data_IF_202199082342
#
_entry.id   IF_202199082342
#
_cell.length_a   1.000
_cell.length_b   1.000
_cell.length_c   1.000
_cell.angle_alpha   90.00
_cell.angle_beta   90.00
_cell.angle_gamma   90.00
#
_symmetry.space_group_name_H-M   'P 1'
#
loop_
_entity.id
_entity.type
_entity.pdbx_description
1 polymer ?
#
# COMPACT_ATOMS: atom_id res chain seq x y z
N UNK A 1 -11.68 -8.54 52.21
CA UNK A 1 -10.45 -8.18 51.39
C UNK A 1 -10.06 -6.69 51.25
N UNK A 2 -9.05 -6.68 52.12
CA UNK A 2 -8.25 -5.58 51.93
C UNK A 2 -8.14 -4.63 50.87
N UNK A 3 -8.28 -2.62 50.84
CA UNK A 3 -8.26 -2.39 49.62
C UNK A 3 -7.48 -2.26 49.16
N UNK A 4 -6.03 -2.72 49.89
CA UNK A 4 -4.44 -2.59 48.86
C UNK A 4 -4.79 -4.09 48.08
N UNK A 5 -5.41 -4.96 48.41
CA UNK A 5 -5.31 -6.15 47.82
C UNK A 5 -6.09 -5.99 46.39
N UNK A 6 -6.95 -5.13 46.28
CA UNK A 6 -8.04 -4.96 45.10
C UNK A 6 -7.34 -4.06 44.25
N UNK A 7 -6.65 -3.11 45.05
CA UNK A 7 -5.62 -2.31 43.75
C UNK A 7 -4.60 -3.06 42.99
N UNK A 8 -3.77 -3.92 44.16
CA UNK A 8 -2.99 -4.20 43.47
C UNK A 8 -3.47 -5.95 42.44
N UNK A 9 -4.49 -6.05 42.30
CA UNK A 9 -4.98 -7.31 41.51
C UNK A 9 -5.58 -6.50 40.18
N UNK A 10 -5.88 -5.16 40.60
CA UNK A 10 -6.59 -4.47 39.15
C UNK A 10 -5.10 -3.84 38.76
N UNK A 11 -3.97 -3.25 39.23
CA UNK A 11 -2.65 -3.30 38.29
C UNK A 11 -2.33 -4.68 37.85
N UNK A 12 -2.02 -5.53 38.23
CA UNK A 12 -2.03 -6.97 38.12
C UNK A 12 -2.93 -7.32 36.48
N UNK A 13 -3.88 -7.33 36.97
CA UNK A 13 -4.51 -7.39 35.34
C UNK A 13 -4.40 -6.17 34.33
N UNK A 14 -4.13 -5.10 34.73
CA UNK A 14 -4.10 -3.92 33.57
C UNK A 14 -2.36 -4.32 33.20
N UNK A 15 -1.39 -4.70 33.75
CA UNK A 15 -0.52 -5.17 33.41
C UNK A 15 -0.29 -6.20 32.18
N UNK A 16 -0.96 -7.49 32.61
CA UNK A 16 -1.58 -8.57 31.68
C UNK A 16 -1.90 -8.23 29.75
N UNK A 17 -2.79 -7.24 30.17
CA UNK A 17 -3.69 -7.03 29.11
C UNK A 17 -2.61 -6.17 27.64
N UNK A 18 -1.72 -5.57 28.37
CA UNK A 18 -1.00 -4.25 27.11
C UNK A 18 0.32 -5.40 26.73
N UNK A 19 0.10 -6.66 26.59
CA UNK A 19 1.53 -7.40 26.14
C UNK A 19 1.11 -8.25 24.85
N UNK A 20 -0.17 -8.01 24.09
CA UNK A 20 -0.75 -9.11 23.34
C UNK A 20 -0.69 -8.07 21.61
N UNK A 21 -0.32 -7.25 21.66
CA UNK A 21 -0.49 -5.97 20.92
C UNK A 21 0.53 -5.55 19.80
N UNK A 22 1.89 -6.24 20.05
CA UNK A 22 3.47 -6.44 19.45
C UNK A 22 4.10 -7.38 19.30
N UNK A 23 3.13 -8.47 18.81
CA UNK A 23 3.55 -9.46 18.32
C UNK A 23 3.85 -9.51 16.89
N UNK A 24 5.38 -8.92 16.37
CA UNK A 24 5.16 -9.63 15.08
C UNK A 24 5.05 -11.75 14.72
N UNK A 25 4.12 -11.72 13.48
CA UNK A 25 3.61 -13.10 13.67
C UNK A 25 4.96 -14.32 14.08
N UNK A 26 4.56 -15.22 14.83
CA UNK A 26 5.61 -16.36 15.07
C UNK A 26 5.14 -16.81 13.92
N UNK A 27 6.09 -17.59 13.11
CA UNK A 27 6.38 -18.40 12.06
C UNK A 27 4.64 -18.39 10.90
N UNK A 28 4.36 -19.91 10.63
CA UNK A 28 3.55 -19.70 9.64
C UNK A 28 1.89 -19.97 10.48
N UNK A 29 1.75 -18.64 11.48
CA UNK A 29 0.23 -18.69 12.20
C UNK A 29 -0.78 -19.01 11.22
N UNK A 30 -1.73 -19.04 11.64
CA UNK A 30 -3.53 -19.04 10.97
C UNK A 30 -3.56 -17.47 10.66
N UNK A 31 -4.14 -17.48 9.82
CA UNK A 31 -4.75 -15.52 9.99
C UNK A 31 -5.74 -15.51 10.94
N UNK A 32 -6.05 -14.41 11.85
CA UNK A 32 -7.26 -14.16 12.61
C UNK A 32 -8.15 -14.27 12.09
N UNK A 33 -9.65 -14.68 12.63
CA UNK A 33 -10.50 -13.87 12.27
C UNK A 33 -10.95 -12.41 12.85
N UNK A 34 -11.63 -11.64 11.67
CA UNK A 34 -11.62 -10.30 11.43
C UNK A 34 -12.30 -10.05 10.84
N UNK A 35 -12.77 -9.00 11.16
CA UNK A 35 -13.77 -6.98 10.14
C UNK A 35 -12.90 -6.62 9.28
N UNK A 36 -11.38 -6.43 9.36
CA UNK A 36 -11.09 -5.49 8.86
C UNK A 36 -10.41 -5.65 7.65
N UNK A 37 -9.67 -4.39 6.93
CA UNK A 37 -9.51 -4.38 5.64
C UNK A 37 -8.86 -5.37 5.10
N UNK A 38 -8.82 -6.25 4.26
CA UNK A 38 -8.25 -7.57 3.32
C UNK A 38 -7.51 -7.01 2.22
N UNK A 39 -5.72 -7.82 2.13
CA UNK A 39 -5.19 -7.16 1.27
C UNK A 39 -5.57 -8.16 0.13
N UNK A 40 -5.54 -7.41 -1.22
CA UNK A 40 -6.33 -7.86 -2.50
C UNK A 40 -5.22 -8.69 -3.19
N UNK A 41 -6.09 -9.73 -3.36
CA UNK A 41 -4.57 -11.07 -4.30
C UNK A 41 -5.86 -11.97 -5.42
N UNK A 42 -5.70 -11.04 -6.38
CA UNK A 42 -6.32 -11.43 -7.84
C UNK A 42 -5.19 -11.73 -8.42
N UNK A 43 -5.00 -13.64 -8.95
CA UNK A 43 -4.29 -13.48 -9.58
C UNK A 43 -4.92 -13.67 -11.10
N UNK A 44 -6.63 -13.59 -11.25
CA UNK A 44 -6.73 -13.72 -12.19
C UNK A 44 -7.70 -12.76 -12.86
N UNK A 45 -7.19 -11.51 -12.05
CA UNK A 45 -7.67 -9.89 -13.05
C UNK A 45 -6.82 -10.05 -13.97
N UNK A 46 -7.81 -9.21 -14.92
CA UNK A 46 -7.51 -8.88 -16.53
C UNK A 46 -7.52 -7.28 -16.51
N UNK A 47 -6.16 -6.94 -17.30
CA UNK A 47 -5.47 -7.35 -18.40
C UNK A 47 -4.13 -8.15 -17.24
N UNK A 48 -4.19 -7.17 -16.17
CA UNK A 48 -3.13 -7.68 -15.65
C UNK A 48 -3.29 -8.23 -14.15
N UNK A 49 -3.10 -9.09 -12.97
CA UNK A 49 -3.29 -9.61 -11.70
C UNK A 49 -3.19 -8.48 -10.89
N UNK A 50 -3.49 -8.42 -9.78
CA UNK A 50 -3.88 -7.47 -8.90
C UNK A 50 -3.39 -8.24 -7.73
N UNK A 51 -2.24 -8.45 -7.08
CA UNK A 51 -1.66 -8.45 -5.97
C UNK A 51 -0.80 -7.21 -5.52
N UNK A 52 -0.16 -7.63 -4.47
CA UNK A 52 1.23 -6.57 -4.03
C UNK A 52 2.29 -6.82 -4.82
N UNK A 53 2.61 -5.43 -5.05
CA UNK A 53 3.89 -5.96 -5.58
C UNK A 53 4.85 -4.71 -5.12
N UNK A 54 6.34 -5.44 -5.42
CA UNK A 54 6.81 -6.60 -5.78
C UNK A 54 6.44 -7.11 -5.29
N UNK A 55 5.98 -8.73 -6.17
CA UNK A 55 5.34 -10.25 -5.64
C UNK A 55 6.25 -11.51 -6.33
N UNK A 56 6.98 -12.66 -5.86
CA UNK A 56 7.58 -13.47 -6.05
C UNK A 56 6.67 -14.49 -6.76
N UNK A 57 5.27 -14.34 -6.53
CA UNK A 57 4.36 -15.35 -7.17
C UNK A 57 4.19 -13.97 -8.54
N UNK A 58 4.08 -13.17 -8.69
CA UNK A 58 4.54 -12.70 -10.18
C UNK A 58 5.81 -12.78 -11.25
N UNK A 59 6.30 -13.87 -10.51
CA UNK A 59 7.44 -14.57 -11.67
C UNK A 59 7.91 -15.60 -11.97
N UNK A 60 9.03 -16.56 -12.44
CA UNK A 60 9.09 -17.53 -13.01
C UNK A 60 10.51 -17.95 -12.59
N UNK A 61 10.32 -19.14 -12.19
CA UNK A 61 11.96 -19.73 -12.26
C UNK A 61 12.80 -20.16 -13.76
N UNK A 62 14.21 -19.06 -13.68
CA UNK A 62 14.97 -19.12 -14.50
C UNK A 62 16.48 -19.33 -14.29
N UNK A 63 17.12 -20.49 -14.11
CA UNK A 63 18.50 -20.40 -13.75
C UNK A 63 19.76 -19.97 -14.54
N UNK A 64 18.77 -19.47 -15.86
CA UNK A 64 19.96 -18.33 -16.44
C UNK A 64 19.97 -16.98 -15.73
N UNK A 65 19.09 -16.84 -15.13
CA UNK A 65 19.21 -15.12 -14.32
C UNK A 65 19.80 -15.13 -13.18
N UNK A 66 20.69 -14.08 -12.83
CA UNK A 66 21.30 -14.00 -11.82
C UNK A 66 20.23 -14.38 -10.54
N UNK A 67 19.24 -13.81 -10.31
CA UNK A 67 18.68 -14.34 -9.64
C UNK A 67 17.77 -15.62 -9.24
N UNK A 68 17.92 -16.45 -10.22
CA UNK A 68 17.19 -17.46 -10.62
C UNK A 68 15.84 -17.49 -10.55
N UNK A 69 15.16 -16.19 -11.16
CA UNK A 69 13.89 -15.46 -11.40
C UNK A 69 13.80 -14.57 -12.26
N UNK A 70 12.87 -14.37 -13.08
CA UNK A 70 12.54 -13.23 -14.28
C UNK A 70 10.70 -13.25 -13.61
N UNK A 71 10.45 -11.89 -14.28
CA UNK A 71 9.01 -11.05 -13.82
C UNK A 71 8.21 -11.71 -15.44
N UNK A 72 6.95 -12.47 -14.71
CA UNK A 72 6.10 -12.87 -15.49
C UNK A 72 4.74 -11.83 -15.83
N UNK A 73 4.98 -10.98 -16.84
CA UNK A 73 4.03 -10.44 -17.18
C UNK A 73 3.30 -10.66 -18.66
N UNK A 74 1.74 -10.80 -18.60
CA UNK A 74 1.02 -10.90 -20.14
C UNK A 74 1.25 -9.61 -21.17
N UNK A 75 1.81 -10.34 -22.02
CA UNK A 75 1.90 -9.64 -23.20
C UNK A 75 1.12 -9.44 -24.37
N UNK A 76 -0.69 -9.59 -23.15
CA UNK A 76 -1.54 -9.35 -24.24
C UNK A 76 -1.98 -8.58 -23.42
N UNK A 77 -2.27 -7.13 -24.10
CA UNK A 77 -2.50 -5.23 -24.36
C UNK A 77 -3.38 -5.34 -25.34
N UNK A 78 -4.35 -3.83 -24.69
CA UNK A 78 -4.96 -3.06 -25.72
C UNK A 78 -4.05 -2.53 -26.79
N UNK A 79 -3.00 -1.95 -26.56
CA UNK A 79 -1.94 -1.25 -27.48
C UNK A 79 -0.98 -2.07 -27.47
N UNK A 80 -0.31 -2.00 -28.97
CA UNK A 80 1.36 -2.17 -28.85
C UNK A 80 2.24 -1.72 -28.14
N UNK A 81 1.94 -0.32 -28.16
CA UNK A 81 2.80 0.63 -26.75
C UNK A 81 3.02 -0.23 -26.17
N UNK A 82 2.32 -0.52 -25.47
CA UNK A 82 1.61 -1.32 -24.16
C UNK A 82 2.37 -2.49 -24.14
N UNK A 83 2.28 -3.13 -24.93
CA UNK A 83 2.79 -4.54 -25.18
C UNK A 83 4.35 -4.57 -25.04
N UNK A 84 4.56 -3.51 -26.12
CA UNK A 84 6.38 -2.97 -26.20
C UNK A 84 6.72 -2.92 -24.80
N UNK A 85 6.35 -1.93 -23.72
CA UNK A 85 6.55 -1.80 -22.35
C UNK A 85 6.81 -3.09 -21.45
N UNK A 86 5.57 -3.69 -21.67
CA UNK A 86 5.70 -5.18 -20.97
C UNK A 86 6.95 -5.83 -21.34
N UNK A 87 7.15 -5.94 -22.58
CA UNK A 87 8.33 -7.09 -23.38
C UNK A 87 9.66 -6.39 -22.19
N UNK A 88 9.52 -5.59 -21.69
CA UNK A 88 10.92 -4.97 -21.09
C UNK A 88 11.10 -6.09 -19.91
N UNK A 89 9.87 -6.09 -18.89
CA UNK A 89 9.41 -6.48 -17.71
C UNK A 89 10.10 -7.83 -17.65
N UNK A 90 10.38 -8.72 -19.06
CA UNK A 90 10.49 -10.22 -19.30
C UNK A 90 11.93 -10.15 -19.26
N UNK A 91 12.86 -8.92 -19.46
CA UNK A 91 14.31 -9.18 -19.22
C UNK A 91 14.80 -8.64 -17.71
N UNK A 92 14.04 -8.42 -17.22
CA UNK A 92 14.82 -8.26 -15.82
C UNK A 92 14.57 -9.31 -14.95
N UNK A 93 15.44 -9.62 -14.22
CA UNK A 93 16.15 -10.88 -13.46
C UNK A 93 15.67 -10.74 -11.77
N UNK A 94 14.42 -10.68 -12.13
CA UNK A 94 13.67 -10.37 -10.58
C UNK A 94 13.40 -8.84 -10.66
N UNK A 95 13.06 -8.38 -9.24
CA UNK A 95 12.41 -7.14 -8.70
C UNK A 95 13.70 -5.93 -8.74
N UNK A 96 13.45 -4.58 -8.70
CA UNK A 96 13.92 -3.55 -9.07
C UNK A 96 14.29 -2.97 -7.17
N UNK A 97 15.47 -2.95 -7.24
CA UNK A 97 16.30 -2.69 -5.57
C UNK A 97 15.36 -1.44 -4.86
N UNK A 98 14.84 -0.51 -6.27
CA UNK A 98 14.33 0.67 -5.69
C UNK A 98 13.44 1.13 -6.31
N UNK A 99 12.05 -0.45 -6.74
CA UNK A 99 10.93 -0.07 -7.21
C UNK A 99 10.23 0.20 -6.21
N UNK A 100 8.87 1.15 -6.36
CA UNK A 100 7.62 1.23 -5.41
C UNK A 100 7.21 0.02 -5.23
N UNK A 101 6.84 -0.61 -3.70
CA UNK A 101 6.32 -1.52 -3.16
C UNK A 101 4.96 -0.98 -2.84
N UNK A 102 3.74 -1.86 -3.81
CA UNK A 102 2.25 -1.67 -3.15
C UNK A 102 1.45 -2.28 -2.88
N UNK A 103 0.77 -1.98 -2.17
CA UNK A 103 -0.07 -3.38 -1.40
C UNK A 103 -1.55 -2.76 -1.08
N UNK A 104 -2.53 -3.11 -2.34
CA UNK A 104 -4.17 -2.68 -2.03
C UNK A 104 -4.95 -3.30 -1.05
N UNK A 105 -5.88 -2.81 -0.70
CA UNK A 105 -6.92 -3.43 0.23
C UNK A 105 -8.22 -3.39 0.40
N UNK A 106 -8.87 -4.54 -0.01
CA UNK A 106 -10.19 -4.23 -0.05
C UNK A 106 -10.38 -4.21 1.48
N UNK A 107 -11.49 -2.79 1.01
CA UNK A 107 -12.32 -2.00 2.46
C UNK A 107 -13.32 -3.07 3.29
N UNK A 108 -13.38 -2.27 4.43
CA UNK A 108 -14.22 -3.36 5.15
C UNK A 108 -15.97 -3.17 4.66
N UNK A 109 -16.60 -3.95 5.38
CA UNK A 109 -17.91 -4.38 5.08
C UNK A 109 -19.11 -2.82 5.18
N UNK A 110 -19.65 -2.38 4.61
CA UNK A 110 -20.42 -1.24 4.78
C UNK A 110 -19.50 0.30 5.29
N UNK A 111 -18.14 -0.01 4.52
CA UNK A 111 -17.66 1.20 4.67
C UNK A 111 -18.30 2.84 3.72
N UNK A 112 -18.10 3.43 4.20
CA UNK A 112 -18.79 4.98 3.20
C UNK A 112 -18.32 4.64 1.91
N UNK A 113 -18.45 5.38 0.94
CA UNK A 113 -17.94 5.41 -0.59
C UNK A 113 -17.03 6.73 -0.09
N UNK A 114 -16.04 6.06 -0.83
CA UNK A 114 -14.74 7.14 -0.57
C UNK A 114 -13.78 6.94 0.51
N UNK A 115 -14.48 6.22 1.53
CA UNK A 115 -13.24 6.26 2.63
C UNK A 115 -12.32 5.61 2.62
N UNK A 116 -11.18 5.82 2.60
CA UNK A 116 -9.83 4.78 2.64
C UNK A 116 -9.97 3.55 3.45
N UNK A 117 -9.83 2.05 2.55
CA UNK A 117 -9.29 0.86 3.36
C UNK A 117 -8.74 0.81 4.54
N UNK A 118 -7.94 1.35 4.91
CA UNK A 118 -7.04 1.80 6.09
C UNK A 118 -7.13 3.13 6.90
N UNK A 119 -6.97 2.87 8.12
CA UNK A 119 -6.68 4.02 8.93
C UNK A 119 -5.38 4.86 8.44
N UNK A 120 -5.33 5.97 7.48
CA UNK A 120 -4.67 6.82 6.81
C UNK A 120 -4.16 7.83 8.21
N UNK A 121 -5.27 8.36 9.19
CA UNK A 121 -4.36 9.06 9.90
C UNK A 121 -3.80 8.32 11.06
N UNK A 122 -3.91 6.92 11.44
CA UNK A 122 -3.48 6.34 12.25
C UNK A 122 -2.01 6.18 12.00
N UNK A 123 -1.45 5.64 10.51
CA UNK A 123 -0.75 5.64 10.00
C UNK A 123 0.41 6.82 9.69
N UNK A 124 -0.40 8.39 9.22
CA UNK A 124 0.35 8.92 9.14
C UNK A 124 0.98 9.48 10.84
N UNK A 125 -0.06 8.84 11.86
CA UNK A 125 0.79 9.68 13.11
C UNK A 125 1.63 8.65 13.74
N UNK A 126 1.56 8.22 13.18
CA UNK A 126 3.02 6.62 13.33
C UNK A 126 4.22 6.34 13.09
N UNK A 127 4.28 7.15 10.98
CA UNK A 127 4.77 7.46 10.64
C UNK A 127 5.88 8.54 10.05
N UNK A 128 5.52 9.63 11.45
CA UNK A 128 5.48 11.15 10.96
C UNK A 128 7.28 11.30 11.55
N UNK A 129 7.61 10.60 12.43
CA UNK A 129 9.34 10.42 12.10
C UNK A 129 10.09 9.26 11.49
N UNK A 130 11.01 9.26 11.59
CA UNK A 130 12.03 8.43 11.19
C UNK A 130 12.49 6.92 12.05
N UNK A 131 11.45 6.58 13.22
CA UNK A 131 11.32 5.52 13.88
C UNK A 131 10.92 4.69 13.68
N UNK A 132 11.25 3.24 13.32
CA UNK A 132 10.54 2.50 13.00
C UNK A 132 9.30 1.76 13.90
N UNK A 133 10.10 1.76 15.67
CA UNK A 133 9.52 0.84 16.06
C UNK A 133 7.73 0.68 16.53
N UNK A 134 7.07 2.06 16.10
CA UNK A 134 5.57 1.76 15.93
C UNK A 134 5.09 1.99 14.66
N UNK A 135 5.94 1.97 13.99
CA UNK A 135 5.48 1.64 12.53
C UNK A 135 4.69 0.65 12.46
N UNK A 136 3.53 0.33 11.54
CA UNK A 136 2.33 -0.36 10.89
C UNK A 136 2.77 -1.11 9.86
N UNK A 137 3.70 -0.79 9.53
CA UNK A 137 4.56 -1.91 8.45
C UNK A 137 6.07 -1.46 8.34
N UNK A 138 6.69 -2.70 7.69
CA UNK A 138 8.24 -3.04 7.37
C UNK A 138 8.66 -3.68 6.32
N UNK A 139 9.64 -3.08 5.28
CA UNK A 139 9.92 -4.16 4.97
C UNK A 139 11.76 -4.63 5.02
N UNK A 140 11.64 -5.78 5.48
CA UNK A 140 12.77 -6.25 6.06
C UNK A 140 13.73 -7.54 5.37
N UNK A 141 15.15 -7.04 5.46
CA UNK A 141 16.06 -8.41 4.68
C UNK A 141 16.04 -9.40 5.52
N UNK A 142 15.60 -10.43 5.00
CA UNK A 142 15.64 -11.82 5.47
C UNK A 142 16.80 -12.57 5.90
N UNK A 143 17.94 -11.77 5.36
CA UNK A 143 19.02 -12.31 5.52
C UNK A 143 19.32 -11.73 6.73
N UNK A 144 19.45 -10.35 6.96
CA UNK A 144 20.12 -9.79 8.02
C UNK A 144 18.92 -9.81 9.26
N UNK A 145 17.80 -9.63 9.02
CA UNK A 145 16.66 -9.31 9.89
C UNK A 145 16.29 -7.72 10.19
N UNK A 146 17.32 -7.46 9.44
CA UNK A 146 17.26 -5.30 9.98
C UNK A 146 16.08 -4.78 8.38
N UNK A 147 15.23 -3.85 9.09
CA UNK A 147 14.19 -3.05 8.33
C UNK A 147 14.98 -2.26 7.47
N UNK A 148 14.62 -2.07 6.12
CA UNK A 148 15.05 -0.92 5.27
C UNK A 148 14.34 0.89 5.50
N UNK A 149 14.41 1.74 5.37
CA UNK A 149 14.04 2.91 5.98
C UNK A 149 13.11 3.44 4.63
N UNK A 150 11.80 3.81 4.89
CA UNK A 150 11.10 3.91 3.91
C UNK A 150 10.52 5.40 3.96
N UNK A 151 10.71 5.80 3.01
CA UNK A 151 9.57 7.44 2.57
C UNK A 151 7.94 6.92 2.71
N UNK A 152 7.50 8.01 4.20
CA UNK A 152 6.03 7.61 4.15
C UNK A 152 5.57 9.39 4.42
N UNK A 153 5.57 10.12 3.37
CA UNK A 153 5.42 11.13 3.01
C UNK A 153 6.42 12.41 4.00
N UNK A 154 7.49 11.89 3.73
CA UNK A 154 9.05 12.82 4.34
C UNK A 154 9.63 13.45 3.20
N UNK A 155 8.79 13.26 2.25
CA UNK A 155 9.71 14.49 1.01
C UNK A 155 10.98 13.78 0.61
N UNK A 156 10.90 12.53 0.65
CA UNK A 156 12.09 11.94 -0.24
C UNK A 156 11.86 11.68 -1.47
N UNK A 157 10.53 11.71 -2.06
CA UNK A 157 9.98 11.79 -3.34
C UNK A 157 9.74 12.73 -3.68
N UNK A 158 9.28 14.02 -4.22
CA UNK A 158 8.72 15.19 -4.29
C UNK A 158 7.76 14.40 -5.93
N UNK A 159 6.69 14.55 -5.88
CA UNK A 159 5.63 14.16 -6.87
C UNK A 159 5.12 15.25 -7.75
N UNK A 160 5.58 17.14 -7.07
CA UNK A 160 4.87 18.10 -7.60
C UNK A 160 5.94 18.53 -8.68
N UNK A 161 4.75 19.06 -9.99
CA UNK A 161 5.69 19.64 -11.16
C UNK A 161 6.27 21.02 -11.31
N UNK A 162 7.47 20.42 -11.85
CA UNK A 162 8.23 21.86 -11.78
C UNK A 162 7.58 23.71 -12.40
N UNK A 163 6.85 22.47 -13.79
CA UNK A 163 6.21 23.84 -14.72
C UNK A 163 5.02 23.17 -15.02
N UNK A 164 3.66 23.56 -14.87
CA UNK A 164 2.74 22.98 -14.70
C UNK A 164 1.75 23.67 -16.24
N UNK A 165 2.66 24.58 -16.61
CA UNK A 165 1.86 24.90 -17.86
C UNK A 165 2.85 25.07 -18.93
N UNK A 166 3.69 23.55 -19.24
CA UNK A 166 4.19 22.95 -20.12
C UNK A 166 3.54 22.37 -21.24
N UNK A 167 2.49 21.69 -20.57
CA UNK A 167 1.38 21.34 -21.28
C UNK A 167 0.24 21.68 -22.21
N UNK A 168 -0.53 21.34 -23.07
CA UNK A 168 -1.57 21.77 -23.76
C UNK A 168 -2.28 22.62 -23.13
N UNK A 169 -2.09 24.34 -23.75
CA UNK A 169 -2.97 25.09 -23.68
C UNK A 169 -4.85 24.77 -23.24
N UNK A 170 -5.31 23.62 -23.46
CA UNK A 170 -6.52 23.16 -23.89
C UNK A 170 -6.29 22.56 -22.41
N UNK A 171 -5.78 22.04 -21.56
CA UNK A 171 -5.49 20.90 -20.79
C UNK A 171 -6.50 20.82 -19.52
N UNK A 172 -7.83 20.85 -19.37
CA UNK A 172 -8.70 20.84 -18.28
C UNK A 172 -8.00 20.38 -17.20
N UNK A 173 -6.52 20.06 -16.61
CA UNK A 173 -5.97 20.00 -15.63
C UNK A 173 -4.35 20.72 -15.59
N UNK A 174 -4.53 21.70 -16.65
CA UNK A 174 -3.39 22.24 -16.61
C UNK A 174 -2.85 23.37 -15.26
N UNK A 175 -3.63 23.61 -14.00
CA UNK A 175 -3.59 23.62 -13.40
C UNK A 175 -3.14 22.57 -12.32
N UNK A 176 -2.71 21.76 -12.30
CA UNK A 176 -2.67 20.18 -11.82
C UNK A 176 -0.90 20.43 -11.26
N UNK A 177 -0.70 20.26 -9.93
CA UNK A 177 0.69 20.32 -9.85
C UNK A 177 1.11 18.58 -9.64
N UNK A 178 0.51 17.91 -9.77
CA UNK A 178 0.93 16.27 -9.57
C UNK A 178 0.64 15.62 -10.93
N UNK A 179 1.36 14.46 -11.54
CA UNK A 179 1.15 13.97 -12.38
C UNK A 179 1.02 12.70 -11.93
N UNK A 180 0.85 11.84 -10.99
CA UNK A 180 1.07 10.62 -10.37
C UNK A 180 -0.53 10.39 -9.59
N UNK A 181 -0.71 11.39 -9.06
CA UNK A 181 -1.65 11.64 -7.80
C UNK A 181 -2.86 12.60 -8.30
N UNK A 182 -4.06 12.31 -8.19
CA UNK A 182 -5.23 13.54 -7.89
C UNK A 182 -4.86 14.77 -6.98
N UNK A 183 -4.91 15.57 -7.81
CA UNK A 183 -5.28 17.07 -6.98
C UNK A 183 -6.53 17.95 -7.28
N UNK A 184 -7.44 17.10 -7.84
CA UNK A 184 -8.95 17.58 -8.52
C UNK A 184 -9.67 16.70 -8.02
N UNK A 185 -10.82 17.31 -7.39
CA UNK A 185 -11.86 17.01 -6.92
C UNK A 185 -13.20 17.13 -8.68
N UNK A 186 -13.64 15.95 -8.51
CA UNK A 186 -14.96 15.44 -9.70
C UNK A 186 -16.08 15.27 -9.03
N UNK A 187 -17.03 15.73 -9.72
CA UNK A 187 -18.88 15.88 -8.85
C UNK A 187 -18.35 16.08 -7.25
N UNK A 188 -18.06 17.34 -6.67
CA UNK A 188 -18.09 17.74 -5.31
C UNK A 188 -19.30 16.77 -4.22
N UNK A 189 -19.24 16.03 -3.22
CA UNK A 189 -20.52 15.79 -2.51
C UNK A 189 -21.07 14.39 -3.24
N UNK A 190 -21.10 14.10 -4.88
CA UNK A 190 -21.56 13.39 -5.41
C UNK A 190 -21.42 11.52 -5.39
N UNK A 191 -21.66 10.79 -4.84
CA UNK A 191 -21.21 9.04 -4.90
C UNK A 191 -20.55 9.14 -6.79
N UNK A 192 -19.81 7.84 -7.02
CA UNK A 192 -19.46 7.03 -8.24
C UNK A 192 -20.73 6.87 -8.71
N UNK A 193 -21.80 6.21 -8.38
CA UNK A 193 -23.01 5.91 -8.81
C UNK A 193 -23.81 7.33 -9.22
N UNK A 194 -23.78 8.18 -8.85
CA UNK A 194 -23.84 9.28 -9.59
C UNK A 194 -23.03 10.23 -11.21
N UNK A 195 -22.51 9.03 -11.71
CA UNK A 195 -21.44 9.96 -12.90
C UNK A 195 -22.06 9.91 -13.77
N UNK A 196 -21.78 11.07 -14.34
CA UNK A 196 -21.89 11.54 -15.61
C UNK A 196 -20.57 11.92 -16.34
N UNK A 197 -20.64 11.42 -17.96
CA UNK A 197 -19.48 11.55 -18.57
C UNK A 197 -19.25 13.72 -18.62
N UNK A 198 -19.95 14.20 -18.20
CA UNK A 198 -19.31 15.53 -17.87
C UNK A 198 -18.75 16.21 -16.92
N UNK A 199 -18.56 15.46 -16.10
CA UNK A 199 -18.21 15.45 -14.69
C UNK A 199 -16.72 15.01 -14.04
N UNK A 200 -16.65 14.06 -15.29
CA UNK A 200 -15.37 12.90 -15.44
C UNK A 200 -14.42 14.04 -16.43
N UNK A 201 -13.20 14.49 -16.18
CA UNK A 201 -12.43 15.82 -16.65
C UNK A 201 -11.05 15.13 -17.34
N UNK A 202 -10.60 13.84 -17.06
CA UNK A 202 -9.96 12.75 -17.75
C UNK A 202 -10.20 11.60 -18.53
N UNK A 203 -11.39 11.30 -18.48
CA UNK A 203 -12.32 10.63 -18.92
C UNK A 203 -11.37 8.98 -18.64
N UNK A 204 -11.45 8.63 -17.37
CA UNK A 204 -10.85 7.73 -17.05
C UNK A 204 -12.41 6.81 -16.76
N UNK A 205 -13.83 6.94 -16.44
CA UNK A 205 -14.63 6.79 -16.21
C UNK A 205 -15.36 6.43 -14.94
N UNK A 206 -13.99 7.07 -13.36
CA UNK A 206 -14.16 7.41 -12.26
C UNK A 206 -14.50 9.18 -11.59
N UNK A 207 -15.07 8.90 -10.56
CA UNK A 207 -15.22 10.11 -9.94
C UNK A 207 -13.85 10.77 -9.20
N UNK A 208 -12.84 11.42 -9.81
CA UNK A 208 -12.02 11.81 -8.80
C UNK A 208 -12.44 12.53 -7.35
N UNK A 209 -11.36 11.82 -6.43
CA UNK A 209 -10.64 12.51 -5.00
C UNK A 209 -9.48 13.55 -5.04
N UNK A 210 -9.05 14.57 -4.44
CA UNK A 210 -7.85 14.75 -4.33
C UNK A 210 -7.20 13.57 -3.35
N UNK A 211 -6.18 13.31 -3.97
CA UNK A 211 -5.99 12.27 -2.93
C UNK A 211 -4.96 12.45 -1.88
N UNK A 212 -5.78 13.35 -0.73
CA UNK A 212 -5.34 14.11 0.63
C UNK A 212 -5.76 13.20 1.53
N UNK A 213 -5.36 13.65 2.54
CA UNK A 213 -5.63 12.87 4.31
C UNK A 213 -7.49 13.14 4.31
N UNK A 214 -7.78 14.32 3.71
CA UNK A 214 -9.31 14.74 4.15
C UNK A 214 -9.46 16.04 2.80
N UNK A 215 -10.45 15.05 1.99
CA UNK A 215 -10.62 15.58 0.45
C UNK A 215 -11.95 16.54 1.20
N UNK A 216 -11.75 17.81 1.36
CA UNK A 216 -12.73 19.09 2.15
C UNK A 216 -12.89 20.26 0.94
N UNK A 217 -12.03 20.77 0.02
CA UNK A 217 -12.05 21.49 -1.36
C UNK A 217 -12.11 20.65 -2.63
N UNK A 218 -11.94 21.89 -3.40
CA UNK A 218 -12.26 21.20 -5.05
C UNK A 218 -10.59 21.16 -5.58
N UNK A 219 -9.51 21.38 -5.18
CA UNK A 219 -8.16 21.15 -5.17
C UNK A 219 -7.43 21.20 -4.24
N UNK A 220 -6.63 20.27 -4.15
CA UNK A 220 -5.45 19.96 -3.32
C UNK A 220 -4.46 21.10 -3.66
N UNK A 221 -3.82 21.59 -2.79
CA UNK A 221 -2.51 21.87 -2.52
C UNK A 221 -1.40 20.45 -2.54
N UNK A 222 0.13 20.81 -3.20
CA UNK A 222 1.08 20.22 -3.34
C UNK A 222 1.62 19.69 -2.14
N UNK A 223 1.34 20.05 -1.38
CA UNK A 223 2.18 19.84 0.11
C UNK A 223 0.76 19.00 0.54
N UNK A 224 -0.20 18.61 0.60
CA UNK A 224 -1.68 18.18 0.93
C UNK A 224 -1.45 16.43 0.57
N UNK A 225 -0.77 16.64 -0.27
CA UNK A 225 -1.04 15.27 -1.03
C UNK A 225 -0.31 14.38 -0.66
N UNK A 226 -0.89 12.65 -0.48
CA UNK A 226 -0.42 11.20 0.00
C UNK A 226 0.61 11.23 -1.08
N UNK A 227 1.71 10.68 -0.66
CA UNK A 227 2.39 10.23 -1.80
C UNK A 227 2.97 8.75 -1.21
N UNK A 228 2.02 8.23 -0.24
CA UNK A 228 2.69 6.49 0.15
C UNK A 228 1.07 5.74 0.46
N UNK A 229 0.03 6.45 0.21
CA UNK A 229 -1.29 6.10 0.02
C UNK A 229 -1.74 6.53 -1.35
N UNK A 230 -3.04 5.87 -1.62
CA UNK A 230 -3.48 5.99 -3.13
C UNK A 230 -5.08 5.68 -2.81
N UNK A 231 -5.97 6.75 -2.40
CA UNK A 231 -7.14 6.19 -2.30
C UNK A 231 -8.00 6.03 -3.37
N UNK A 232 -7.91 6.34 -4.90
CA UNK A 232 -8.89 5.64 -5.45
C UNK A 232 -9.20 3.98 -5.65
N UNK A 233 -7.67 3.57 -5.46
CA UNK A 233 -6.61 2.15 -5.66
C UNK A 233 -6.94 1.57 -4.06
N UNK A 234 -6.94 2.22 -3.29
CA UNK A 234 -7.00 1.87 -2.28
C UNK A 234 -5.40 1.04 -2.06
N UNK A 235 -4.57 1.74 -2.06
CA UNK A 235 -3.10 1.00 -2.40
C UNK A 235 -2.43 2.07 -1.68
N UNK A 236 -1.82 1.24 -0.51
CA UNK A 236 -0.65 1.57 0.42
C UNK A 236 0.77 1.43 -0.58
N UNK A 237 1.61 2.76 -0.32
CA UNK A 237 3.14 2.49 -1.53
C UNK A 237 4.34 2.87 -0.61
N UNK A 238 4.70 2.07 -0.55
CA UNK A 238 6.09 2.13 0.14
C UNK A 238 7.32 2.43 -0.82
N UNK A 239 8.12 3.57 -0.43
CA UNK A 239 9.72 3.48 -0.90
C UNK A 239 10.84 3.57 -0.27
N UNK A 240 11.61 2.61 -0.60
CA UNK A 240 12.92 2.40 0.38
C UNK A 240 13.35 4.05 -0.18
N UNK A 241 14.13 4.44 1.00
CA UNK A 241 14.70 5.52 1.01
C UNK A 241 16.35 5.51 0.18
N UNK A 242 16.55 4.42 0.69
CA UNK A 242 18.15 3.79 -0.17
C UNK A 242 17.55 2.80 -0.75
N UNK A 243 18.50 2.53 -1.69
CA UNK A 243 18.09 1.38 -2.36
C UNK A 243 18.42 0.19 -1.91
N UNK A 244 17.68 -0.97 -1.77
CA UNK A 244 17.59 -2.06 -1.69
C UNK A 244 18.89 -2.97 -1.70
N UNK A 245 19.70 -3.65 -1.14
CA UNK A 245 20.47 -4.34 -1.55
C UNK A 245 20.51 -5.78 -2.80
N UNK A 246 21.25 -5.57 -3.39
CA UNK A 246 21.11 -6.47 -5.00
C UNK A 246 20.77 -8.24 -4.32
N UNK A 247 20.05 -8.80 -5.51
CA UNK A 247 20.22 -10.59 -4.85
C UNK A 247 19.59 -10.79 -3.60
N UNK A 248 18.85 -9.66 -2.84
CA UNK A 248 18.39 -10.43 -1.63
C UNK A 248 16.86 -10.04 -1.80
N UNK A 249 16.63 -11.56 -0.48
CA UNK A 249 15.13 -11.00 -0.47
C UNK A 249 14.15 -10.85 0.92
N UNK A 250 13.34 -10.01 0.47
CA UNK A 250 13.07 -8.96 1.18
C UNK A 250 11.51 -9.57 1.86
N UNK A 251 10.84 -9.27 3.15
CA UNK A 251 9.65 -9.59 3.44
C UNK A 251 9.11 -8.00 3.60
N UNK A 252 7.75 -8.05 2.94
CA UNK A 252 7.29 -6.96 3.00
C UNK A 252 5.81 -7.18 4.78
N UNK A 253 6.50 -6.77 5.39
CA UNK A 253 5.63 -7.05 6.89
C UNK A 253 4.71 -6.00 7.68
N UNK A 254 2.82 -6.78 7.51
CA UNK A 254 2.18 -5.84 7.75
C UNK A 254 1.60 -6.28 9.19
N UNK A 255 1.84 -5.46 10.51
CA UNK A 255 1.46 -5.72 11.80
C UNK A 255 0.11 -5.47 12.01
N UNK A 256 -0.44 -5.99 12.82
CA UNK A 256 -1.86 -5.60 13.59
C UNK A 256 -2.10 -4.30 14.00
N UNK A 257 -1.35 -3.61 13.98
CA UNK A 257 -1.08 -2.07 13.68
C UNK A 257 -1.75 -1.22 12.93
N UNK A 258 -1.72 -1.64 11.78
CA UNK A 258 -2.21 -1.37 10.53
C UNK A 258 -3.75 -2.27 10.28
N UNK A 259 -4.44 -0.86 10.74
CA UNK A 259 -6.08 -0.80 11.11
C UNK A 259 -6.78 -0.46 9.81
N UNK A 260 -7.90 -1.14 9.87
CA UNK A 260 -9.08 0.08 8.81
C UNK A 260 -9.88 1.39 9.87
N UNK A 261 -10.73 2.11 9.30
CA UNK A 261 -11.44 3.10 10.25
C UNK A 261 -11.85 2.67 11.35
N UNK A 262 -12.70 1.69 11.35
CA UNK A 262 -12.94 1.01 12.19
C UNK A 262 -12.31 0.82 13.66
N UNK A 263 -11.01 0.69 13.15
CA UNK A 263 -9.80 0.07 14.16
C UNK A 263 -9.69 -1.55 13.85
N UNK A 264 -10.32 -2.38 13.16
CA UNK A 264 -9.81 -3.73 12.56
C UNK A 264 -8.70 -3.57 12.51
N UNK A 265 -7.85 -4.48 12.51
CA UNK A 265 -6.65 -5.06 12.09
C UNK A 265 -6.82 -5.33 10.51
N UNK A 266 -5.96 -5.37 9.54
CA UNK A 266 -5.50 -5.71 8.02
C UNK A 266 -5.76 -7.38 8.61
N UNK A 267 -6.10 -7.68 7.07
CA UNK A 267 -6.03 -9.76 7.18
C UNK A 267 -5.21 -9.68 5.95
N UNK A 268 -4.96 -11.09 5.77
CA UNK A 268 -4.24 -12.05 4.90
C UNK A 268 -5.22 -13.02 4.26
N UNK A 269 -5.91 -12.59 3.11
CA UNK A 269 -6.77 -13.51 2.29
C UNK A 269 -6.78 -15.05 1.91
N UNK A 270 -5.60 -15.21 2.62
CA UNK A 270 -5.05 -16.51 2.96
C UNK A 270 -5.58 -17.17 4.45
N UNK A 271 -5.55 -18.70 4.38
CA UNK A 271 -5.52 -19.59 5.39
C UNK A 271 -4.66 -18.90 6.46
N UNK A 272 -3.53 -18.86 6.12
CA UNK A 272 -2.23 -17.96 6.80
C UNK A 272 -1.98 -16.84 6.46
N UNK A 273 -1.18 -16.12 7.59
CA UNK A 273 -0.75 -14.65 7.93
C UNK A 273 -0.19 -14.44 6.22
N UNK A 274 0.36 -15.06 5.37
CA UNK A 274 1.77 -15.40 4.39
C UNK A 274 0.72 -16.24 3.10
N UNK A 275 1.04 -16.33 1.75
CA UNK A 275 0.78 -17.20 0.47
C UNK A 275 2.08 -18.33 0.89
N UNK A 276 1.40 -19.63 0.30
CA UNK A 276 1.66 -20.71 0.97
C UNK A 276 3.05 -20.83 0.18
N UNK A 277 3.27 -20.44 -1.02
CA UNK A 277 4.85 -19.97 -1.55
C UNK A 277 6.12 -19.50 -0.58
N UNK A 278 5.09 -18.58 0.12
CA UNK A 278 5.92 -17.52 0.84
C UNK A 278 6.49 -17.82 2.51
N UNK A 279 6.34 -19.30 2.59
CA UNK A 279 6.43 -19.97 4.13
C UNK A 279 7.66 -19.89 4.19
N UNK A 280 8.65 -20.20 4.01
CA UNK A 280 10.40 -20.78 4.12
C UNK A 280 10.54 -19.08 4.31
N UNK A 281 10.07 -18.05 3.90
CA UNK A 281 10.46 -16.18 3.84
C UNK A 281 9.78 -16.47 5.05
N UNK A 282 8.88 -16.44 5.46
CA UNK A 282 8.11 -16.37 6.87
C UNK A 282 8.56 -17.25 8.05
N UNK A 283 8.84 -17.84 8.14
CA UNK A 283 10.05 -19.14 9.24
C UNK A 283 11.07 -18.46 9.48
N UNK A 284 11.87 -17.37 9.14
CA UNK A 284 12.94 -16.84 8.96
C UNK A 284 12.82 -15.50 9.82
#
# INVERSE_FOLDING_TARGET
>A
MSRAVLVVLALVLALAGGCFVDRAPGGARETPPGTGPQIVFELTRRPLPEIPQPNDVATFADPSSRTGRRINVSMVAPTRLEAFARSGFTTLEGWGTFAPISVAFAREEGADEGAPAIDIEDVYARTRDWDPRDDPFYVIDLQTGLPALLDVGKGSFPVTVSDPNRYWANDPRASADSLLFETHEEGFGLPQSAYRPELDTDFDGVLDHPNVLRPTGRQARPEEVLTWYERETDSLLLRPVVPLEQKREYAVVLTDRLKGPRGAPVRSPFSNIHHPQQLRGAER
#
